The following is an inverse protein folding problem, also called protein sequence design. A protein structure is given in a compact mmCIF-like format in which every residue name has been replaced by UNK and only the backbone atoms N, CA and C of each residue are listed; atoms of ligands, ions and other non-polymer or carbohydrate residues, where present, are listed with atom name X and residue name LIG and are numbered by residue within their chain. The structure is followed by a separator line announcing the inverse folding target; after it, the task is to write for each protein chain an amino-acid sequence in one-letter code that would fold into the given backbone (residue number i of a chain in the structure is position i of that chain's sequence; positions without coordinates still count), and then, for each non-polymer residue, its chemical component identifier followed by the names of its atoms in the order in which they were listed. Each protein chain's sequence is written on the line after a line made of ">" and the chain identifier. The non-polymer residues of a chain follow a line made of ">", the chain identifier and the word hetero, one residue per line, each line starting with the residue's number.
data_IF_532868583902
#
_entry.id   IF_532868583902
#
_cell.length_a   1.000
_cell.length_b   1.000
_cell.length_c   1.000
_cell.angle_alpha   90.00
_cell.angle_beta   90.00
_cell.angle_gamma   90.00
#
_symmetry.space_group_name_H-M   'P 1'
#
loop_
_entity.id
_entity.type
_entity.pdbx_description
1 polymer ?
#
# COMPACT_ATOMS: atom_id res chain seq x y z
N UNK A 1 -2.31 2.23 -7.42
CA UNK A 1 -2.27 1.46 -9.03
C UNK A 1 -3.47 0.82 -8.95
N UNK A 2 -4.19 1.46 -9.99
CA UNK A 2 -5.56 0.65 -10.10
C UNK A 2 -5.73 -0.37 -11.23
N UNK A 3 -5.49 -1.71 -10.45
CA UNK A 3 -6.02 -3.21 -10.72
C UNK A 3 -7.58 -3.42 -11.06
N UNK A 4 -7.69 -4.28 -12.29
CA UNK A 4 -8.91 -4.62 -11.89
C UNK A 4 -9.01 -6.26 -12.42
N UNK A 5 -9.59 -6.81 -10.89
CA UNK A 5 -10.33 -8.16 -12.08
C UNK A 5 -11.57 -8.42 -12.07
N UNK A 6 -11.25 -9.50 -13.11
CA UNK A 6 -12.65 -9.82 -13.59
C UNK A 6 -12.51 -11.18 -14.70
N UNK A 7 -13.51 -12.07 -14.08
CA UNK A 7 -13.80 -13.52 -15.14
C UNK A 7 -12.19 -13.60 -14.94
N UNK A 8 -11.43 -13.77 -13.83
CA UNK A 8 -9.94 -14.91 -13.92
C UNK A 8 -8.99 -13.70 -14.49
N UNK A 9 -9.27 -12.51 -14.94
CA UNK A 9 -7.76 -11.65 -15.85
C UNK A 9 -7.69 -10.71 -14.77
N UNK A 10 -6.64 -10.42 -14.31
CA UNK A 10 -6.06 -8.97 -14.15
C UNK A 10 -5.65 -7.98 -15.17
N UNK A 11 -6.07 -6.50 -14.70
CA UNK A 11 -5.56 -5.69 -15.92
C UNK A 11 -4.55 -4.61 -15.32
N UNK A 12 -3.99 -4.83 -15.04
CA UNK A 12 -2.75 -3.69 -15.00
C UNK A 12 -3.04 -2.31 -15.69
N UNK A 13 -3.85 -1.35 -15.24
CA UNK A 13 -4.18 0.21 -16.01
C UNK A 13 -2.38 0.90 -15.54
N UNK A 14 -1.64 0.63 -14.92
CA UNK A 14 -0.34 1.51 -15.39
C UNK A 14 0.24 0.74 -16.09
N UNK A 15 0.70 0.03 -16.46
CA UNK A 15 1.10 -1.01 -17.14
C UNK A 15 0.77 -1.45 -18.35
N UNK A 16 -1.10 -1.13 -18.60
CA UNK A 16 -1.52 -1.91 -19.25
C UNK A 16 -1.15 -3.11 -20.08
N UNK A 17 -1.27 -3.88 -19.02
CA UNK A 17 -0.96 -5.54 -19.27
C UNK A 17 -2.16 -6.42 -18.96
N UNK A 18 -2.67 -7.12 -20.05
CA UNK A 18 -3.61 -8.46 -19.15
C UNK A 18 -3.46 -9.54 -18.56
N UNK A 19 -3.32 -10.20 -17.88
CA UNK A 19 -2.71 -11.36 -16.99
C UNK A 19 -3.85 -12.34 -16.77
N UNK A 20 -4.14 -14.00 -17.17
CA UNK A 20 -5.22 -14.82 -16.76
C UNK A 20 -4.00 -15.93 -15.72
N UNK A 21 -4.28 -15.84 -14.92
CA UNK A 21 -3.87 -17.07 -14.10
C UNK A 21 -2.04 -16.54 -13.42
N UNK A 22 -1.36 -15.51 -13.44
CA UNK A 22 -0.18 -14.97 -13.94
C UNK A 22 0.79 -14.48 -15.15
N UNK A 23 -0.19 -15.60 -16.01
CA UNK A 23 0.60 -15.33 -17.49
C UNK A 23 0.04 -13.85 -18.17
N UNK A 24 1.28 -13.49 -18.88
CA UNK A 24 0.56 -11.99 -19.78
C UNK A 24 -0.58 -12.97 -21.10
N UNK A 25 -1.70 -12.29 -21.27
CA UNK A 25 -2.80 -12.36 -22.29
C UNK A 25 -2.09 -11.46 -23.57
N UNK A 26 -2.02 -11.37 -24.67
CA UNK A 26 -1.91 -10.37 -25.47
C UNK A 26 -3.23 -9.93 -25.92
N UNK A 27 -3.23 -8.84 -25.66
CA UNK A 27 -4.56 -7.96 -26.46
C UNK A 27 -3.68 -6.95 -27.44
N UNK A 28 -4.67 -6.56 -28.13
CA UNK A 28 -4.21 -5.44 -29.18
C UNK A 28 -4.13 -4.10 -28.58
N UNK A 29 -3.20 -3.50 -28.94
CA UNK A 29 -3.01 -2.08 -28.12
C UNK A 29 -4.33 -1.01 -28.02
N UNK A 30 -5.01 -1.23 -29.13
CA UNK A 30 -6.21 -0.64 -29.47
C UNK A 30 -7.54 -0.86 -28.46
N UNK A 31 -7.50 -2.14 -28.70
CA UNK A 31 -8.38 -3.15 -27.83
C UNK A 31 -8.21 -3.04 -26.45
N UNK A 32 -6.75 -2.98 -26.14
CA UNK A 32 -6.48 -2.31 -24.58
C UNK A 32 -7.12 -1.58 -24.50
N UNK A 33 -6.59 -0.38 -24.93
CA UNK A 33 -7.50 1.34 -24.39
C UNK A 33 -8.66 1.34 -24.89
N UNK A 34 -9.04 0.50 -25.55
CA UNK A 34 -10.64 0.95 -25.09
C UNK A 34 -10.94 0.04 -23.81
N UNK A 35 -10.48 -1.08 -23.76
CA UNK A 35 -10.58 -1.49 -22.41
C UNK A 35 -10.53 -1.26 -21.04
N UNK A 36 -9.07 -0.18 -21.04
CA UNK A 36 -8.81 0.19 -20.86
C UNK A 36 -9.87 2.00 -19.82
N UNK A 37 -10.55 2.71 -21.06
CA UNK A 37 -11.23 3.22 -21.05
C UNK A 37 -12.70 3.31 -20.48
N UNK A 38 -12.95 2.16 -20.86
CA UNK A 38 -14.53 1.64 -20.05
C UNK A 38 -14.49 1.48 -18.91
N UNK A 39 -13.33 0.76 -18.29
CA UNK A 39 -13.04 0.08 -16.48
C UNK A 39 -12.72 1.71 -16.13
N UNK A 40 -12.29 2.55 -16.38
CA UNK A 40 -12.11 3.92 -15.58
C UNK A 40 -13.17 4.88 -15.43
N UNK A 41 -14.23 4.44 -16.79
CA UNK A 41 -15.42 4.76 -16.66
C UNK A 41 -16.93 4.03 -16.79
N UNK A 42 -16.45 2.96 -15.73
CA UNK A 42 -17.28 1.75 -15.52
C UNK A 42 -18.60 2.66 -14.70
N UNK A 43 -19.69 1.73 -14.72
CA UNK A 43 -21.08 1.87 -14.24
C UNK A 43 -22.13 3.49 -15.17
N UNK A 44 -21.33 3.68 -16.10
CA UNK A 44 -22.06 4.43 -16.98
C UNK A 44 -21.99 3.84 -18.59
N UNK A 45 -23.09 4.20 -19.23
CA UNK A 45 -22.82 4.15 -20.74
C UNK A 45 -21.56 5.47 -21.39
N UNK A 46 -21.18 4.29 -21.83
CA UNK A 46 -19.78 5.53 -23.17
C UNK A 46 -20.48 5.55 -24.70
N UNK A 47 -20.70 6.61 -25.21
CA UNK A 47 -20.55 6.52 -26.65
C UNK A 47 -19.86 5.99 -27.41
N UNK A 48 -20.18 5.93 -28.55
CA UNK A 48 -19.29 5.39 -29.56
C UNK A 48 -18.37 6.81 -29.86
N UNK A 49 -18.97 7.91 -30.09
CA UNK A 49 -18.43 8.69 -30.74
C UNK A 49 -16.64 9.27 -29.24
N UNK A 50 -17.45 9.13 -27.83
CA UNK A 50 -16.76 9.30 -26.95
C UNK A 50 -15.63 8.21 -26.97
N UNK A 51 -16.03 7.22 -26.75
CA UNK A 51 -14.89 5.71 -27.13
C UNK A 51 -13.80 6.14 -28.76
N UNK A 52 -14.62 6.50 -29.77
CA UNK A 52 -13.73 6.77 -30.99
C UNK A 52 -12.36 7.92 -30.41
N UNK A 53 -13.29 9.21 -30.29
CA UNK A 53 -12.46 10.21 -29.30
C UNK A 53 -11.34 9.97 -28.32
N UNK A 54 -11.67 9.06 -27.40
CA UNK A 54 -10.87 8.84 -26.56
C UNK A 54 -9.73 7.79 -27.06
N UNK A 55 -9.74 6.48 -27.78
CA UNK A 55 -8.40 5.68 -28.17
C UNK A 55 -8.19 6.36 -29.57
N UNK A 56 -8.61 6.78 -30.20
CA UNK A 56 -8.62 6.93 -32.06
C UNK A 56 -8.52 8.77 -31.80
N UNK A 57 -7.39 9.24 -31.15
CA UNK A 57 -7.10 10.91 -31.10
C UNK A 57 -6.96 11.18 -32.61
N UNK A 58 -7.39 12.37 -33.28
CA UNK A 58 -7.38 12.62 -34.80
C UNK A 58 -7.45 11.28 -35.53
N UNK A 59 -8.36 10.50 -35.97
CA UNK A 59 -7.82 9.57 -36.60
C UNK A 59 -10.10 8.92 -36.93
N UNK A 60 -9.74 9.58 -38.08
CA UNK A 60 -11.46 8.55 -38.74
C UNK A 60 -11.45 7.44 -38.43
N UNK A 61 -12.56 7.04 -37.69
CA UNK A 61 -12.73 5.67 -37.78
C UNK A 61 -13.95 5.09 -38.13
N UNK A 62 -14.28 4.03 -38.35
CA UNK A 62 -15.90 3.38 -38.87
C UNK A 62 -16.36 2.24 -37.41
N UNK A 63 -17.73 2.82 -37.23
CA UNK A 63 -18.12 1.79 -36.19
C UNK A 63 -17.70 0.34 -36.36
N UNK A 64 -17.51 0.14 -37.24
CA UNK A 64 -16.77 -1.65 -37.45
C UNK A 64 -15.56 -1.56 -36.68
N UNK A 65 -14.02 -0.74 -36.72
CA UNK A 65 -13.21 -0.64 -36.19
C UNK A 65 -13.75 -1.13 -34.50
N UNK A 66 -14.60 -0.31 -33.78
CA UNK A 66 -14.72 0.14 -32.45
C UNK A 66 -15.50 -1.39 -32.42
N UNK A 67 -16.38 -2.10 -33.07
CA UNK A 67 -16.75 -3.43 -32.86
C UNK A 67 -16.36 -4.33 -33.23
N UNK A 68 -14.64 -4.33 -33.91
CA UNK A 68 -14.06 -5.36 -33.79
C UNK A 68 -13.07 -5.51 -32.46
N UNK A 69 -12.61 -4.21 -31.79
CA UNK A 69 -12.02 -3.72 -30.35
C UNK A 69 -12.75 -4.90 -29.25
N UNK A 70 -14.44 -4.31 -29.63
CA UNK A 70 -15.33 -5.03 -28.81
C UNK A 70 -15.19 -6.68 -28.60
N UNK A 71 -15.34 -6.94 -30.11
CA UNK A 71 -15.21 -8.20 -30.35
C UNK A 71 -13.78 -9.22 -30.17
N UNK A 72 -12.56 -8.70 -30.12
CA UNK A 72 -11.32 -8.90 -29.93
C UNK A 72 -11.48 -9.27 -28.02
N UNK A 73 -11.80 -7.95 -27.36
CA UNK A 73 -11.96 -8.20 -25.44
C UNK A 73 -12.59 -9.27 -25.39
N UNK A 74 -13.57 -9.34 -26.02
CA UNK A 74 -14.93 -10.71 -25.32
C UNK A 74 -13.93 -11.88 -25.89
N UNK A 75 -13.59 -12.10 -27.13
CA UNK A 75 -12.63 -13.26 -27.00
C UNK A 75 -11.28 -13.47 -26.22
N UNK A 76 -11.41 -12.45 -26.03
CA UNK A 76 -9.65 -12.49 -24.70
C UNK A 76 -10.16 -13.24 -23.62
N UNK A 77 -11.40 -12.20 -23.06
CA UNK A 77 -12.01 -12.88 -21.44
C UNK A 77 -12.60 -13.85 -21.51
N UNK A 78 -13.58 -14.33 -22.84
CA UNK A 78 -14.27 -15.82 -22.74
C UNK A 78 -15.82 -15.36 -22.19
N UNK A 79 -16.04 -16.49 -21.84
CA UNK A 79 -17.86 -16.35 -21.53
C UNK A 79 -18.24 -15.04 -20.83
N UNK A 80 -17.64 -14.62 -19.57
CA UNK A 80 -17.53 -13.72 -18.62
C UNK A 80 -17.41 -12.33 -19.46
N UNK A 81 -17.37 -12.09 -20.73
CA UNK A 81 -16.99 -10.69 -21.12
C UNK A 81 -17.87 -10.29 -21.60
N UNK A 82 -19.19 -11.19 -22.47
CA UNK A 82 -19.86 -10.58 -23.02
C UNK A 82 -21.11 -10.21 -21.97
N UNK A 83 -21.20 -10.94 -20.44
CA UNK A 83 -22.11 -10.03 -19.52
C UNK A 83 -21.33 -8.79 -19.39
N UNK A 84 -19.86 -8.56 -18.76
CA UNK A 84 -18.77 -7.28 -18.47
C UNK A 84 -18.98 -6.13 -19.34
N UNK A 85 -19.03 -6.33 -20.86
CA UNK A 85 -19.07 -5.15 -21.51
C UNK A 85 -20.63 -5.54 -22.30
N UNK A 86 -21.04 -4.50 -22.21
CA UNK A 86 -22.89 -4.40 -22.95
C UNK A 86 -22.94 -3.24 -23.69
N UNK A 87 -23.38 -3.93 -24.68
CA UNK A 87 -23.96 -2.78 -25.93
C UNK A 87 -25.27 -2.57 -25.64
N UNK A 88 -25.04 -1.03 -25.39
CA UNK A 88 -26.50 -0.39 -25.26
C UNK A 88 -27.20 -0.38 -26.81
N UNK A 89 -28.22 -0.27 -27.35
CA UNK A 89 -28.58 -0.35 -28.92
C UNK A 89 -28.84 1.34 -28.90
N UNK A 90 -28.18 1.68 -29.95
CA UNK A 90 -28.35 3.53 -30.21
C UNK A 90 -27.55 4.47 -29.65
N UNK A 91 -26.85 3.73 -28.03
CA UNK A 91 -25.98 4.67 -27.22
C UNK A 91 -24.69 4.33 -27.11
N UNK A 92 -24.36 3.22 -26.99
CA UNK A 92 -22.97 2.54 -26.71
C UNK A 92 -22.28 1.54 -25.86
N UNK A 93 -21.63 1.76 -25.25
CA UNK A 93 -21.41 0.51 -24.54
C UNK A 93 -21.32 0.76 -22.51
N UNK A 94 -21.97 0.07 -22.40
CA UNK A 94 -21.95 0.16 -21.01
C UNK A 94 -20.49 -1.40 -19.81
N UNK A 95 -19.83 -0.71 -19.17
CA UNK A 95 -19.19 -1.38 -18.77
C UNK A 95 -20.15 -2.19 -17.25
N UNK A 96 -20.63 -3.29 -16.72
CA UNK A 96 -21.24 -3.69 -15.30
C UNK A 96 -20.28 -3.98 -14.30
N UNK A 97 -20.14 -2.66 -13.63
CA UNK A 97 -19.36 -2.71 -12.12
C UNK A 97 -19.63 -3.75 -11.68
N UNK A 98 -20.71 -4.38 -11.77
CA UNK A 98 -20.66 -5.56 -10.30
C UNK A 98 -20.41 -6.82 -11.06
N UNK A 99 -20.01 -6.69 -12.17
CA UNK A 99 -18.65 -8.33 -12.92
C UNK A 99 -17.21 -8.44 -12.77
N UNK A 100 -16.72 -6.97 -12.51
CA UNK A 100 -15.73 -6.37 -11.94
C UNK A 100 -15.59 -6.16 -10.57
N UNK A 101 -14.52 -7.02 -9.93
CA UNK A 101 -13.86 -6.43 -8.80
C UNK A 101 -12.36 -5.38 -9.00
N UNK A 102 -13.14 -4.06 -8.72
CA UNK A 102 -11.78 -2.58 -8.78
C UNK A 102 -11.02 -3.41 -7.54
N UNK A 103 -9.90 -3.69 -7.47
CA UNK A 103 -8.95 -3.86 -7.11
C UNK A 103 -8.19 -2.90 -6.87
N UNK A 104 -8.41 -1.73 -6.21
CA UNK A 104 -7.28 -0.58 -5.68
C UNK A 104 -6.19 -1.45 -4.96
N UNK A 105 -5.23 -1.61 -6.07
CA UNK A 105 -4.83 -3.32 -5.95
C UNK A 105 -4.97 -3.83 -4.34
N UNK A 106 -6.03 -4.11 -3.95
CA UNK A 106 -6.37 -4.37 -2.40
C UNK A 106 -5.22 -5.37 -2.15
N UNK A 107 -4.35 -4.00 -0.89
CA UNK A 107 -2.86 -4.90 -0.85
C UNK A 107 -3.01 -6.24 -1.06
N UNK A 108 -2.21 -7.34 -1.39
CA UNK A 108 -2.12 -8.60 -0.64
C UNK A 108 -2.22 -8.47 0.69
N UNK A 109 -3.32 -8.88 1.48
CA UNK A 109 -2.73 -8.80 2.61
C UNK A 109 -1.95 -8.86 3.37
N UNK A 110 -0.78 -8.18 3.21
CA UNK A 110 0.57 -8.25 4.06
C UNK A 110 0.64 -6.78 4.33
N UNK A 111 0.08 -5.77 4.19
CA UNK A 111 0.51 -4.95 5.91
C UNK A 111 0.01 -5.42 7.22
N UNK A 112 -0.13 -6.27 7.77
CA UNK A 112 -0.05 -7.30 8.07
C UNK A 112 1.31 -7.95 8.31
N UNK A 113 2.36 -7.88 8.71
CA UNK A 113 3.29 -9.11 8.72
C UNK A 113 2.70 -10.42 8.83
N UNK A 114 2.70 -11.56 8.07
CA UNK A 114 2.12 -12.85 8.40
C UNK A 114 2.12 -13.25 9.86
N UNK A 115 3.38 -12.80 11.18
CA UNK A 115 3.00 -12.50 12.51
C UNK A 115 2.47 -11.85 13.26
N UNK A 116 1.82 -10.30 12.89
CA UNK A 116 0.35 -9.58 13.14
C UNK A 116 1.72 -8.43 14.11
N UNK A 117 2.74 -8.61 13.75
CA UNK A 117 4.15 -8.07 14.28
C UNK A 117 4.34 -6.43 13.57
N UNK A 118 4.70 -5.48 14.48
CA UNK A 118 5.30 -3.95 13.70
C UNK A 118 6.25 -4.07 12.88
N UNK A 119 6.28 -3.70 11.57
CA UNK A 119 7.68 -3.82 10.41
C UNK A 119 7.65 -2.27 10.09
N UNK A 120 9.08 -2.08 9.55
CA UNK A 120 9.28 -1.24 9.27
C UNK A 120 10.61 -1.63 8.33
N UNK A 121 10.88 -0.31 7.42
CA UNK A 121 12.09 -0.36 6.49
C UNK A 121 12.17 1.55 6.45
N UNK A 122 13.93 1.52 6.43
CA UNK A 122 14.22 2.25 6.39
C UNK A 122 15.11 2.43 5.37
N UNK A 123 15.10 3.87 4.64
CA UNK A 123 15.22 4.19 2.85
C UNK A 123 16.47 4.81 3.27
N UNK A 124 17.13 5.17 2.44
CA UNK A 124 18.38 5.72 1.94
C UNK A 124 18.17 7.45 2.23
N UNK A 125 18.84 7.78 3.08
CA UNK A 125 18.14 9.50 3.02
C UNK A 125 18.83 9.90 2.07
N UNK A 126 17.85 10.91 1.25
CA UNK A 126 18.41 12.00 0.15
C UNK A 126 19.51 12.64 0.61
N UNK A 127 20.13 13.08 -0.21
CA UNK A 127 21.72 14.33 0.07
C UNK A 127 21.59 15.33 -0.56
N UNK A 128 21.59 16.10 -0.49
CA UNK A 128 21.21 17.24 -1.68
C UNK A 128 22.88 18.41 -1.39
N UNK A 129 23.59 17.29 -1.95
CA UNK A 129 25.29 17.97 -2.56
C UNK A 129 25.45 17.83 -3.87
N UNK A 130 26.02 18.54 -5.02
CA UNK A 130 26.49 17.75 -6.21
C UNK A 130 27.74 17.35 -5.75
N UNK A 131 28.23 15.50 -6.66
CA UNK A 131 29.21 15.30 -6.33
C UNK A 131 29.77 14.47 -5.32
N UNK A 132 28.30 13.59 -4.73
CA UNK A 132 28.50 12.65 -3.58
C UNK A 132 29.10 12.66 -2.37
N UNK A 133 29.98 13.37 -2.00
CA UNK A 133 31.39 13.47 -1.28
C UNK A 133 30.91 12.46 0.22
N UNK A 134 29.68 13.38 0.41
CA UNK A 134 28.91 12.52 2.15
C UNK A 134 27.74 11.78 1.90
N UNK A 135 27.24 11.18 1.10
CA UNK A 135 26.67 10.41 0.92
C UNK A 135 26.79 8.85 2.18
N UNK A 136 28.08 8.73 1.54
CA UNK A 136 28.51 7.71 2.94
C UNK A 136 28.21 7.81 4.48
N UNK A 137 28.40 8.91 4.84
CA UNK A 137 27.46 9.49 6.30
C UNK A 137 26.12 8.92 6.48
N UNK A 138 25.27 9.77 5.59
CA UNK A 138 24.11 9.17 5.54
C UNK A 138 23.93 7.94 5.57
N UNK A 139 24.45 7.01 4.69
CA UNK A 139 24.37 5.63 4.46
C UNK A 139 24.71 5.09 5.90
N UNK A 140 25.93 5.15 6.20
CA UNK A 140 26.21 4.81 7.21
C UNK A 140 25.40 4.79 8.66
N UNK A 141 24.70 5.97 8.75
CA UNK A 141 23.80 6.49 9.72
C UNK A 141 22.87 5.36 9.58
N UNK A 142 22.29 5.18 8.28
CA UNK A 142 20.85 4.06 7.66
C UNK A 142 20.84 3.03 8.25
N UNK A 143 22.52 2.54 7.78
CA UNK A 143 22.91 1.29 8.36
C UNK A 143 22.39 0.45 9.75
N UNK A 144 23.10 1.97 10.46
CA UNK A 144 22.88 1.27 12.32
C UNK A 144 21.99 1.86 12.98
N UNK A 145 21.19 2.52 11.94
CA UNK A 145 20.48 2.19 12.35
C UNK A 145 18.96 1.04 12.12
N UNK A 146 19.03 0.11 10.74
CA UNK A 146 18.82 -0.40 10.61
C UNK A 146 19.11 -1.91 11.63
N UNK A 147 20.31 -1.56 11.50
CA UNK A 147 21.19 -2.65 12.62
C UNK A 147 20.70 -2.54 14.10
N UNK A 148 20.40 -1.43 14.63
CA UNK A 148 20.08 -1.32 15.68
C UNK A 148 18.53 -1.59 16.31
N UNK A 149 18.07 -1.21 15.36
CA UNK A 149 16.03 -1.73 15.41
C UNK A 149 16.06 -2.86 14.89
N UNK A 150 17.02 -4.08 14.29
CA UNK A 150 17.32 -5.56 13.96
C UNK A 150 17.03 -6.19 15.41
N UNK A 151 18.09 -5.57 16.23
CA UNK A 151 17.96 -6.29 18.10
C UNK A 151 17.29 -6.16 18.52
N UNK A 152 16.02 -5.45 18.05
CA UNK A 152 14.50 -5.12 18.50
C UNK A 152 13.89 -6.32 18.64
N UNK A 153 13.11 -6.84 19.54
CA UNK A 153 12.50 -8.23 19.91
C UNK A 153 10.81 -7.45 19.24
N UNK A 154 10.51 -8.89 18.64
CA UNK A 154 8.57 -8.49 18.03
C UNK A 154 8.89 -7.13 17.28
N UNK A 155 9.97 -6.82 16.34
CA UNK A 155 10.11 -6.08 15.02
C UNK A 155 10.37 -6.50 13.82
N UNK A 156 9.20 -6.60 12.87
CA UNK A 156 10.27 -6.76 12.00
C UNK A 156 10.88 -5.57 11.08
N UNK A 157 12.20 -5.69 10.47
CA UNK A 157 13.15 -4.85 9.84
C UNK A 157 13.42 -5.59 8.83
N UNK A 158 12.71 -4.26 7.11
CA UNK A 158 13.41 -5.20 5.97
C UNK A 158 14.89 -4.96 6.12
N UNK A 159 15.81 -5.52 5.16
CA UNK A 159 16.72 -5.80 4.50
C UNK A 159 17.31 -4.06 4.09
N UNK A 160 19.03 -4.36 4.57
CA UNK A 160 19.55 -2.73 3.54
C UNK A 160 19.16 -2.96 2.04
N UNK A 161 19.91 -4.31 2.01
CA UNK A 161 19.70 -4.46 0.07
C UNK A 161 18.34 -3.95 -0.10
N UNK A 162 16.87 -4.73 0.60
CA UNK A 162 15.92 -4.33 -0.49
C UNK A 162 15.32 -2.53 -0.28
N UNK A 163 15.78 -1.94 1.02
CA UNK A 163 15.61 -0.75 0.58
C UNK A 163 16.56 -0.16 -0.04
N UNK A 164 17.56 -0.57 -0.22
CA UNK A 164 19.02 0.57 -1.13
C UNK A 164 18.18 0.97 -2.46
N UNK A 165 17.23 -0.73 -2.72
CA UNK A 165 16.96 -0.97 -4.22
C UNK A 165 16.22 0.35 -4.59
N UNK A 166 15.57 1.01 -3.73
CA UNK A 166 14.26 2.37 -3.87
C UNK A 166 15.58 3.92 -4.03
N UNK A 167 16.82 3.73 -3.70
CA UNK A 167 17.43 5.24 -3.67
C UNK A 167 17.27 6.22 -5.02
N UNK A 168 17.09 5.77 -5.81
CA UNK A 168 17.03 6.73 -7.52
C UNK A 168 15.69 6.47 -8.11
N UNK A 169 14.97 5.81 -7.21
CA UNK A 169 13.38 5.45 -7.58
C UNK A 169 12.31 6.32 -7.23
N UNK A 170 11.52 7.15 -8.24
CA UNK A 170 10.62 8.38 -8.31
C UNK A 170 9.43 7.28 -7.92
N UNK A 171 9.01 7.47 -6.56
CA UNK A 171 7.72 6.78 -5.99
C UNK A 171 7.42 7.31 -4.93
N UNK A 172 5.90 6.89 -4.71
CA UNK A 172 5.16 7.50 -3.82
C UNK A 172 5.58 6.28 -2.29
N UNK A 173 5.47 7.02 -0.98
CA UNK A 173 6.40 5.97 0.15
C UNK A 173 5.02 4.98 0.39
N UNK A 174 4.09 5.29 0.28
CA UNK A 174 3.27 3.85 0.66
C UNK A 174 3.24 3.01 -1.14
N UNK A 175 3.92 3.03 -2.04
CA UNK A 175 3.58 1.59 -2.83
C UNK A 175 5.34 0.99 -2.54
N UNK A 176 6.60 2.02 -1.73
CA UNK A 176 7.71 1.66 -1.60
C UNK A 176 7.59 0.64 -0.35
N UNK A 177 6.84 0.91 0.96
CA UNK A 177 6.13 0.38 1.69
C UNK A 177 5.95 -1.17 1.38
N UNK A 178 4.35 -0.95 0.26
CA UNK A 178 4.06 -2.33 -0.03
C UNK A 178 4.97 -3.28 -0.49
N UNK A 179 5.97 -2.84 -1.25
CA UNK A 179 6.84 -3.41 -2.07
C UNK A 179 8.11 -3.99 -0.88
N UNK A 180 8.17 -3.61 -0.37
CA UNK A 180 8.81 -3.97 1.04
C UNK A 180 8.27 -5.03 1.98
N UNK A 181 6.85 -5.10 2.11
CA UNK A 181 6.11 -5.74 3.11
C UNK A 181 6.37 -5.05 4.47
N UNK A 182 6.41 -3.87 4.65
CA UNK A 182 6.22 -3.12 5.63
C UNK A 182 5.04 -1.78 6.13
N UNK A 183 4.80 -2.02 7.46
CA UNK A 183 3.83 -0.85 7.84
C UNK A 183 4.25 0.37 7.85
N UNK A 184 5.40 0.69 8.64
CA UNK A 184 6.20 1.77 8.50
C UNK A 184 7.66 2.02 7.19
N UNK A 185 7.67 3.21 7.25
CA UNK A 185 8.83 3.60 6.55
C UNK A 185 9.81 4.82 7.27
N UNK A 186 10.79 4.74 7.81
CA UNK A 186 11.33 6.10 7.70
C UNK A 186 12.24 6.23 6.65
N UNK A 187 11.71 7.41 6.58
CA UNK A 187 13.30 8.60 5.00
C UNK A 187 13.27 9.52 6.13
N UNK A 188 14.13 10.33 5.19
CA UNK A 188 14.80 11.78 5.72
C UNK A 188 15.98 12.42 4.58
N UNK A 189 16.32 13.31 4.97
CA UNK A 189 17.33 14.11 4.17
C UNK A 189 18.43 14.45 5.11
N UNK A 190 19.63 14.44 4.34
CA UNK A 190 20.73 15.24 5.15
C UNK A 190 21.31 16.04 4.33
N UNK A 191 21.90 17.10 4.59
CA UNK A 191 22.74 18.25 4.20
C UNK A 191 23.49 18.39 4.94
N UNK A 192 24.92 18.69 4.25
CA UNK A 192 25.85 18.74 4.74
C UNK A 192 26.51 19.96 3.86
N UNK A 193 27.02 21.16 4.94
CA UNK A 193 27.62 22.13 4.66
C UNK A 193 28.93 22.45 5.73
N UNK A 194 30.18 22.84 4.93
CA UNK A 194 31.21 22.48 5.55
C UNK A 194 31.69 21.83 6.68
N UNK A 195 31.78 21.47 8.13
CA UNK A 195 31.29 20.91 8.92
C UNK A 195 30.08 20.38 9.76
N UNK A 196 28.95 20.93 9.47
CA UNK A 196 27.32 20.59 9.48
C UNK A 196 26.78 20.30 8.92
N UNK A 197 26.35 19.08 9.65
CA UNK A 197 24.81 17.97 9.13
C UNK A 197 24.26 18.20 9.51
N UNK A 198 23.13 18.60 9.02
CA UNK A 198 21.63 18.64 9.23
C UNK A 198 20.99 17.41 8.65
N UNK A 199 20.16 16.87 9.40
CA UNK A 199 19.44 15.61 9.27
C UNK A 199 18.24 15.73 9.41
N UNK A 200 17.39 15.40 8.38
CA UNK A 200 16.17 15.31 8.97
C UNK A 200 14.91 14.09 8.87
N UNK A 201 14.22 13.91 9.54
CA UNK A 201 14.50 12.06 9.50
C UNK A 201 12.27 12.19 9.85
N UNK A 202 11.58 11.33 9.01
CA UNK A 202 10.52 11.24 9.18
C UNK A 202 9.76 9.70 9.12
N UNK A 203 9.12 9.69 10.08
CA UNK A 203 8.57 7.86 10.30
C UNK A 203 7.12 7.91 9.70
N UNK A 204 6.58 7.10 8.60
CA UNK A 204 5.26 7.74 7.72
C UNK A 204 4.67 6.08 8.14
N UNK A 205 3.12 6.15 8.42
CA UNK A 205 2.64 5.17 8.63
C UNK A 205 1.95 4.53 6.97
N UNK A 206 2.41 3.71 6.48
CA UNK A 206 2.10 3.50 4.64
C UNK A 206 0.79 2.99 4.45
N UNK A 207 0.11 2.61 5.68
CA UNK A 207 -1.41 2.42 5.49
C UNK A 207 -2.39 3.95 5.43
N UNK A 208 -2.23 5.21 5.78
CA UNK A 208 -2.51 6.20 5.85
C UNK A 208 -1.76 7.43 5.34
N UNK A 209 -0.17 6.67 4.76
CA UNK A 209 0.59 8.13 4.41
C UNK A 209 0.77 9.31 5.25
N UNK A 210 0.33 9.23 6.51
CA UNK A 210 0.41 10.21 7.39
C UNK A 210 1.87 9.80 8.33
N UNK A 211 2.48 11.21 8.38
CA UNK A 211 3.97 11.46 9.05
C UNK A 211 3.52 11.12 10.76
N UNK A 212 3.90 10.02 11.23
CA UNK A 212 3.62 9.42 12.25
C UNK A 212 4.56 10.28 13.18
N UNK A 213 6.23 10.40 13.11
CA UNK A 213 6.87 11.13 13.64
C UNK A 213 8.38 12.00 13.03
N UNK A 214 8.41 12.73 13.13
CA UNK A 214 9.17 13.84 12.22
C UNK A 214 10.34 14.40 13.42
N UNK A 215 11.80 14.64 13.06
CA UNK A 215 12.42 15.29 13.44
C UNK A 215 13.49 15.62 12.89
N UNK A 216 14.88 16.84 13.80
CA UNK A 216 15.60 17.51 13.04
C UNK A 216 16.82 17.21 13.70
N UNK A 217 17.85 16.89 13.27
CA UNK A 217 19.28 17.07 14.06
C UNK A 217 20.17 17.68 13.40
N UNK A 218 20.72 18.97 14.05
CA UNK A 218 21.47 19.69 13.68
C UNK A 218 23.10 19.22 14.39
N UNK A 219 24.49 18.26 13.82
CA UNK A 219 25.43 18.31 14.48
C UNK A 219 26.65 18.82 13.85
N UNK A 220 27.85 18.79 14.41
CA UNK A 220 29.27 19.03 13.82
C UNK A 220 29.65 17.92 13.68
N UNK A 221 29.95 17.63 12.63
CA UNK A 221 30.47 16.17 11.82
C UNK A 221 32.37 16.14 12.04
N UNK A 222 32.87 16.88 13.49
CA UNK A 222 34.01 17.09 13.77
C UNK A 222 34.70 15.75 14.37
N UNK A 223 33.68 14.63 15.16
CA UNK A 223 33.71 13.13 15.27
C UNK A 223 32.75 12.57 14.36
N UNK A 224 33.05 12.34 13.60
CA UNK A 224 31.68 11.63 12.52
C UNK A 224 30.91 10.65 13.26
N UNK A 225 32.03 9.41 13.97
CA UNK A 225 30.99 8.21 14.67
C UNK A 225 30.40 8.50 15.71
N UNK A 226 31.23 8.85 16.47
CA UNK A 226 30.41 9.65 17.75
C UNK A 226 28.68 10.52 17.34
N UNK A 227 28.80 11.60 16.30
CA UNK A 227 27.77 11.44 15.53
C UNK A 227 26.67 10.98 15.32
N UNK A 228 27.00 10.42 14.31
CA UNK A 228 26.22 8.80 13.62
C UNK A 228 26.27 8.15 14.58
N UNK A 229 26.72 7.46 16.03
CA UNK A 229 25.91 6.61 17.45
C UNK A 229 25.10 8.10 17.48
N UNK A 230 25.18 9.02 18.51
CA UNK A 230 24.46 9.66 18.76
C UNK A 230 22.81 9.79 18.12
N UNK A 231 23.39 10.33 16.59
CA UNK A 231 21.62 9.64 15.81
C UNK A 231 21.22 8.40 15.64
N UNK A 232 21.56 7.71 15.55
CA UNK A 232 21.02 6.48 15.47
C UNK A 232 20.31 5.99 17.03
N UNK A 233 21.10 6.56 18.16
CA UNK A 233 20.19 6.13 19.44
C UNK A 233 19.46 7.00 19.64
N UNK A 234 19.38 8.03 19.37
CA UNK A 234 18.08 9.09 19.15
C UNK A 234 16.90 8.93 18.61
N UNK A 235 17.41 8.74 17.05
CA UNK A 235 16.11 7.42 15.82
C UNK A 235 15.75 6.44 17.01
N UNK A 236 16.40 5.72 17.06
CA UNK A 236 16.02 4.32 17.58
C UNK A 236 15.38 4.33 18.79
N UNK A 237 15.52 5.16 19.88
CA UNK A 237 14.84 5.35 21.79
C UNK A 237 13.18 5.88 21.15
N UNK A 238 13.74 6.90 19.97
CA UNK A 238 11.90 7.54 19.69
C UNK A 238 11.25 6.32 18.94
N UNK A 239 11.69 5.65 17.99
CA UNK A 239 10.83 4.89 17.09
C UNK A 239 10.58 3.37 18.13
N UNK A 240 11.26 3.08 18.89
CA UNK A 240 10.42 2.13 19.93
C UNK A 240 9.52 2.73 20.25
N UNK A 241 9.29 3.77 21.29
CA UNK A 241 7.91 4.08 21.17
C UNK A 241 7.19 4.09 20.48
N UNK A 242 7.09 4.73 19.06
CA UNK A 242 6.20 4.55 18.44
C UNK A 242 5.65 3.25 17.82
N UNK A 243 6.81 2.48 17.29
CA UNK A 243 6.20 0.89 16.72
C UNK A 243 6.05 0.49 17.64
N UNK A 244 6.22 -0.25 18.80
CA UNK A 244 5.77 -0.50 19.89
C UNK A 244 4.49 -0.27 20.46
N UNK A 245 3.67 -1.23 20.71
CA UNK A 245 2.61 -0.59 21.15
C UNK A 245 2.93 -0.93 22.90
N UNK A 246 2.63 0.18 23.73
CA UNK A 246 2.52 0.52 25.02
C UNK A 246 0.96 -0.13 25.00
N UNK A 247 1.15 -1.47 25.44
CA UNK A 247 0.03 -1.96 26.09
C UNK A 247 -1.44 -1.51 26.06
N UNK A 248 -2.03 -1.50 24.84
CA UNK A 248 -3.97 -1.21 24.23
C UNK A 248 -4.28 -1.99 25.14
N UNK A 249 -5.03 -2.67 25.92
CA UNK A 249 -5.66 -2.99 26.64
C UNK A 249 -6.32 -4.51 25.87
N UNK A 250 -6.08 -5.69 26.99
CA UNK A 250 -6.83 -6.32 27.17
C UNK A 250 -8.23 -6.14 27.46
N UNK A 251 -9.13 -5.63 26.67
CA UNK A 251 -9.99 -5.60 26.92
C UNK A 251 -10.98 -7.20 26.53
N UNK A 252 -10.00 -8.11 27.76
CA UNK A 252 -11.11 -9.00 26.93
C UNK A 252 -12.70 -8.73 27.26
N UNK A 253 -13.12 -9.23 26.45
CA UNK A 253 -14.79 -9.01 26.77
C UNK A 253 -15.11 -10.49 26.84
N UNK A 254 -15.41 -10.62 28.52
CA UNK A 254 -16.10 -11.71 28.92
C UNK A 254 -17.24 -11.17 29.09
N UNK A 255 -17.92 -12.14 28.21
CA UNK A 255 -19.45 -11.80 28.50
C UNK A 255 -19.91 -13.20 27.09
N UNK A 256 -20.16 -13.95 28.60
CA UNK A 256 -20.87 -15.17 28.40
C UNK A 256 -21.03 -15.82 30.00
N UNK A 257 -22.60 -15.82 30.38
CA UNK A 257 -23.45 -16.22 30.65
C UNK A 257 -23.29 -16.65 32.77
N UNK A 258 -24.26 -16.84 33.39
CA UNK A 258 -24.89 -17.62 33.77
C UNK A 258 -24.06 -17.66 35.36
N UNK A 259 -25.20 -17.28 36.70
CA UNK A 259 -25.58 -17.80 37.37
C UNK A 259 -26.21 -17.13 38.46
N UNK A 260 -27.58 -17.00 38.30
CA UNK A 260 -28.52 -17.00 39.60
C UNK A 260 -28.62 -15.73 40.75
N UNK A 261 -29.80 -14.70 39.83
CA UNK A 261 -30.61 -14.01 40.99
C UNK A 261 -31.51 -14.78 42.35
N UNK A 262 -32.06 -13.80 43.07
CA UNK A 262 -31.54 -13.30 43.79
C UNK A 262 -32.31 -14.24 44.98
N UNK A 263 -31.87 -14.42 46.28
CA UNK A 263 -32.40 -15.12 47.51
C UNK A 263 -33.52 -13.62 48.43
N UNK A 264 -34.74 -14.33 48.07
CA UNK A 264 -35.79 -13.90 49.31
C UNK A 264 -36.34 -14.67 48.86
N UNK A 265 -36.99 -15.70 49.70
CA UNK A 265 -38.21 -16.52 50.17
C UNK A 265 -38.61 -16.31 51.58
N UNK A 266 -39.04 -15.01 51.97
CA UNK A 266 -39.70 -15.30 53.48
C UNK A 266 -41.37 -15.97 53.43
N UNK A 267 -41.70 -16.34 54.44
CA UNK A 267 -43.07 -16.92 54.43
C UNK A 267 -43.42 -18.13 54.11
N UNK A 268 -44.28 -19.18 54.94
CA UNK A 268 -44.96 -18.82 56.47
C UNK A 268 -44.96 -20.75 56.59
N UNK A 269 -45.98 -20.80 57.93
CA UNK A 269 -45.34 -21.94 58.93
C UNK A 269 -45.76 -23.91 58.90
N UNK A 270 -45.84 -24.26 59.60
CA UNK A 270 -46.40 -25.37 59.94
C UNK A 270 -45.17 -25.87 61.08
N UNK A 271 -45.90 -26.04 62.11
CA UNK A 271 -46.58 -27.27 63.31
C UNK A 271 -46.25 -28.13 63.53
N UNK A 272 -45.45 -28.85 63.80
CA UNK A 272 -45.82 -30.34 64.48
C UNK A 272 -45.32 -29.94 65.87
N UNK A 273 -46.05 -30.24 67.37
CA UNK A 273 -45.69 -30.56 68.26
C UNK A 273 -45.15 -31.99 68.67
N UNK A 274 -44.42 -32.10 69.38
CA UNK A 274 -44.38 -32.67 71.03
C UNK A 274 -42.96 -33.08 71.37
#
# INVERSE_FOLDING_TARGET
>A
MSMFEFAGHQLDLQQGRLRKGGQDVRLRPKSLALLTYLLENSGRVVTKDELVSAVWPNVAVTDGSLSQCVTDIRRTLGEGAVKLIRTIPCRGYALDEKLMRRSEALLPSAAVSPSGRPSIAVLPFTVAVPGGRHTWIADGIVEDIITALAKIPNLFVASKNLSFAYRDKVGRLPDVALALGVAYVLSGSARVSGRELRLTTELVDARTGGIVWADRFDRHLGQIFEVQDEITTAVVERLKIELLPQGRGAAVVENQREFDLPGNHSGHPALWDR
#
